data_IF_091718290437
#
_entry.id   IF_091718290437
#
_cell.length_a   1.000
_cell.length_b   1.000
_cell.length_c   1.000
_cell.angle_alpha   90.00
_cell.angle_beta   90.00
_cell.angle_gamma   90.00
#
_symmetry.space_group_name_H-M   'P 1'
#
loop_
_entity.id
_entity.type
_entity.pdbx_description
1 polymer ?
#
# COMPACT_ATOMS: atom_id res chain seq x y z
N UNK A 1 -73.21 -9.19 31.43
CA UNK A 1 -72.49 -10.26 30.54
C UNK A 1 -71.17 -9.53 30.04
N UNK A 2 -70.21 -9.66 30.61
CA UNK A 2 -68.93 -8.74 30.35
C UNK A 2 -68.12 -9.96 29.00
N UNK A 3 -68.09 -8.76 28.39
CA UNK A 3 -67.05 -9.69 27.08
C UNK A 3 -66.01 -8.60 27.45
N UNK A 4 -64.84 -9.66 28.17
CA UNK A 4 -63.49 -8.66 28.19
C UNK A 4 -62.67 -8.93 26.58
N UNK A 5 -62.86 -7.86 25.56
CA UNK A 5 -61.97 -8.06 24.75
C UNK A 5 -60.77 -7.76 24.99
N UNK A 6 -59.83 -9.11 25.24
CA UNK A 6 -58.41 -8.69 25.36
C UNK A 6 -57.79 -8.81 23.97
N UNK A 7 -57.46 -7.46 23.70
CA UNK A 7 -56.20 -6.86 22.85
C UNK A 7 -55.44 -7.30 23.61
N UNK A 8 -54.70 -8.30 22.65
CA UNK A 8 -53.22 -8.65 22.85
C UNK A 8 -52.45 -8.09 21.79
N UNK A 9 -51.91 -6.62 21.97
CA UNK A 9 -50.94 -5.82 21.37
C UNK A 9 -49.54 -6.93 21.23
N UNK A 10 -49.39 -7.08 19.96
CA UNK A 10 -47.93 -7.70 19.55
C UNK A 10 -47.32 -6.84 20.30
N UNK A 11 -46.36 -6.50 20.76
CA UNK A 11 -44.60 -5.54 20.96
C UNK A 11 -44.09 -6.03 19.67
N UNK A 12 -44.15 -4.81 18.47
CA UNK A 12 -42.99 -5.23 17.30
C UNK A 12 -41.82 -4.53 18.26
N UNK A 13 -40.97 -5.71 18.75
CA UNK A 13 -39.33 -5.15 19.00
C UNK A 13 -38.64 -4.99 17.72
N UNK A 14 -38.98 -4.01 17.40
CA UNK A 14 -38.44 -3.15 16.11
C UNK A 14 -36.80 -3.51 17.02
N UNK A 15 -35.84 -4.18 16.56
CA UNK A 15 -34.50 -4.32 16.82
C UNK A 15 -34.22 -3.71 15.89
N UNK A 16 -33.95 -2.16 16.33
CA UNK A 16 -32.88 -1.58 15.45
C UNK A 16 -31.83 -2.55 15.41
N UNK A 17 -31.43 -2.82 15.06
CA UNK A 17 -30.24 -2.82 14.74
C UNK A 17 -29.36 -1.76 13.94
N UNK A 18 -28.51 -1.25 15.07
CA UNK A 18 -27.71 -0.28 15.15
C UNK A 18 -26.40 -1.11 14.22
N UNK A 19 -26.58 -0.69 13.23
CA UNK A 19 -25.60 -1.36 12.49
C UNK A 19 -24.69 -0.13 12.68
N UNK A 20 -23.72 -0.54 13.95
CA UNK A 20 -22.18 0.52 13.96
C UNK A 20 -21.51 0.09 12.57
N UNK A 21 -21.87 0.77 11.28
CA UNK A 21 -20.94 1.08 10.17
C UNK A 21 -19.45 1.34 11.39
N UNK A 22 -18.99 -0.41 12.11
CA UNK A 22 -17.52 0.14 11.72
C UNK A 22 -17.08 0.89 10.38
N UNK A 23 -17.03 1.98 11.16
CA UNK A 23 -15.73 3.05 9.98
C UNK A 23 -14.51 2.46 10.59
N UNK A 24 -14.42 1.24 10.14
CA UNK A 24 -13.40 0.29 10.48
C UNK A 24 -11.78 1.41 9.25
N UNK A 25 -11.01 2.17 10.40
CA UNK A 25 -10.01 2.94 9.80
C UNK A 25 -9.64 1.97 8.70
N UNK A 26 -9.66 2.35 7.23
CA UNK A 26 -8.76 1.64 6.46
C UNK A 26 -7.79 1.26 6.38
N UNK A 27 -7.30 0.14 6.61
CA UNK A 27 -5.67 -0.26 6.81
C UNK A 27 -4.52 1.01 5.90
N UNK A 28 -4.02 1.38 6.84
CA UNK A 28 -3.08 2.51 6.60
C UNK A 28 -1.78 1.83 6.52
N UNK A 29 -1.06 1.99 5.38
CA UNK A 29 0.38 1.82 4.97
C UNK A 29 1.04 3.05 6.00
N UNK A 30 2.15 2.83 6.48
CA UNK A 30 2.16 3.55 7.36
C UNK A 30 4.44 3.91 7.00
N UNK A 31 4.82 3.09 6.65
CA UNK A 31 6.19 3.45 6.08
C UNK A 31 6.45 2.18 4.93
N UNK A 32 7.68 2.01 4.00
CA UNK A 32 8.60 1.15 3.22
C UNK A 32 9.43 0.76 3.87
N UNK A 33 10.34 -0.31 3.77
CA UNK A 33 11.41 -1.22 3.77
C UNK A 33 12.06 -1.62 2.30
N UNK A 34 12.78 -1.07 1.48
CA UNK A 34 13.13 -1.87 0.68
C UNK A 34 14.50 -2.87 1.00
N UNK A 35 14.27 -3.84 0.61
CA UNK A 35 15.86 -4.61 0.61
C UNK A 35 15.88 -5.12 -0.71
N UNK A 36 17.07 -5.28 -1.00
CA UNK A 36 18.04 -5.97 -2.19
C UNK A 36 18.55 -7.19 -2.33
N UNK A 37 18.35 -7.34 -3.03
CA UNK A 37 18.99 -9.44 -2.76
C UNK A 37 20.14 -9.52 -4.40
N UNK A 38 21.03 -9.31 -4.65
CA UNK A 38 22.04 -9.80 -5.31
C UNK A 38 21.97 -11.40 -6.43
N UNK A 39 21.68 -11.12 -7.46
CA UNK A 39 20.96 -12.30 -8.45
C UNK A 39 21.68 -12.55 -9.45
N UNK A 40 22.81 -12.56 -9.81
CA UNK A 40 24.01 -12.94 -10.78
C UNK A 40 23.77 -11.38 -10.85
N UNK A 41 23.65 -10.95 -12.34
CA UNK A 41 24.22 -9.48 -12.52
C UNK A 41 23.13 -9.03 -12.79
N UNK A 42 21.98 -9.11 -11.95
CA UNK A 42 20.64 -8.46 -11.26
C UNK A 42 20.85 -8.39 -10.45
N UNK A 43 19.91 -7.09 -9.25
CA UNK A 43 19.45 -6.95 -8.59
C UNK A 43 18.31 -6.93 -8.07
N UNK A 44 17.67 -7.62 -7.44
CA UNK A 44 15.98 -7.24 -7.28
C UNK A 44 15.79 -6.75 -5.95
N UNK A 45 14.71 -5.53 -6.23
CA UNK A 45 14.39 -4.87 -5.28
C UNK A 45 12.64 -5.55 -4.33
N UNK A 46 12.52 -5.51 -3.46
CA UNK A 46 11.41 -5.78 -2.50
C UNK A 46 11.36 -4.81 -1.15
N UNK A 47 9.77 -4.30 -1.88
CA UNK A 47 9.22 -3.21 -0.87
C UNK A 47 8.47 -4.09 -0.05
N UNK A 48 8.87 -3.79 1.48
CA UNK A 48 8.29 -4.42 2.76
C UNK A 48 7.36 -3.15 2.94
N UNK A 49 6.02 -3.72 3.38
CA UNK A 49 5.27 -2.35 4.31
C UNK A 49 5.35 -2.56 5.51
N UNK A 50 5.00 -1.64 5.94
CA UNK A 50 4.80 -1.34 7.81
C UNK A 50 3.05 -1.24 7.67
N UNK A 51 1.70 -1.57 8.56
CA UNK A 51 0.86 -0.70 8.34
C UNK A 51 0.35 -1.03 9.80
N UNK A 52 -0.60 -0.31 9.90
CA UNK A 52 -1.67 0.17 11.13
C UNK A 52 -2.16 -0.52 11.71
N UNK A 53 -2.57 -1.85 11.01
CA UNK A 53 -3.08 -2.94 11.36
C UNK A 53 -2.78 -4.48 10.92
N UNK A 54 -2.75 -5.24 11.38
CA UNK A 54 -2.52 -6.78 11.13
C UNK A 54 -2.74 -7.35 9.89
N UNK A 55 -1.86 -8.11 9.59
CA UNK A 55 -0.68 -8.02 9.60
C UNK A 55 -0.02 -6.87 9.56
N UNK A 56 0.82 -6.46 10.66
CA UNK A 56 1.45 -5.31 10.92
C UNK A 56 2.62 -4.77 9.55
N UNK A 57 3.30 -6.36 9.42
CA UNK A 57 4.23 -6.22 8.10
C UNK A 57 3.98 -7.11 6.98
N UNK A 58 4.10 -7.08 5.64
CA UNK A 58 3.84 -7.48 5.13
C UNK A 58 5.13 -7.32 3.69
N UNK A 59 5.48 -8.07 3.55
CA UNK A 59 6.60 -8.51 2.68
C UNK A 59 5.95 -8.58 1.11
N UNK A 60 7.13 -7.80 0.22
CA UNK A 60 6.57 -8.03 -1.19
C UNK A 60 5.57 -7.17 -1.07
N UNK A 61 5.17 -6.25 -1.08
CA UNK A 61 3.82 -5.33 -0.84
C UNK A 61 3.69 -5.17 -2.70
N UNK A 62 2.94 -4.32 -3.43
CA UNK A 62 2.67 -3.84 -4.84
C UNK A 62 3.11 -2.38 -4.41
N UNK A 63 4.47 -2.21 -5.31
CA UNK A 63 4.39 -0.46 -5.39
C UNK A 63 5.24 -0.13 -6.62
N UNK A 64 5.09 1.23 -6.50
CA UNK A 64 5.48 1.98 -7.99
C UNK A 64 7.16 1.98 -8.14
N UNK A 65 7.91 1.88 -8.69
CA UNK A 65 9.50 1.85 -8.33
C UNK A 65 9.37 3.35 -9.51
N UNK A 66 10.26 4.10 -8.97
CA UNK A 66 11.09 4.82 -9.64
C UNK A 66 12.80 4.87 -9.70
N UNK A 67 13.70 5.01 -10.81
CA UNK A 67 14.78 4.71 -10.37
C UNK A 67 15.49 5.76 -11.83
N UNK A 68 15.81 6.47 -10.79
CA UNK A 68 16.79 7.86 -11.75
C UNK A 68 18.71 7.74 -11.20
N UNK A 69 19.44 8.04 -12.39
CA UNK A 69 20.71 8.11 -12.74
C UNK A 69 20.73 9.33 -12.09
N UNK A 70 21.75 9.62 -10.95
CA UNK A 70 22.27 10.85 -10.43
C UNK A 70 23.46 12.10 -11.20
N UNK A 71 24.01 11.24 -12.35
CA UNK A 71 25.16 11.61 -13.28
C UNK A 71 23.53 12.33 -14.43
N UNK A 72 24.74 13.68 -14.60
CA UNK A 72 23.77 14.69 -15.43
C UNK A 72 24.37 14.06 -17.29
N UNK A 73 22.73 13.72 -18.01
CA UNK A 73 21.71 14.12 -17.26
C UNK A 73 20.87 13.21 -16.52
N UNK A 74 20.23 13.66 -15.55
CA UNK A 74 19.09 12.91 -14.79
C UNK A 74 18.00 11.83 -15.65
N UNK A 75 18.83 10.10 -15.53
CA UNK A 75 17.29 9.48 -16.31
C UNK A 75 16.41 9.08 -15.28
N UNK A 76 15.23 9.29 -15.35
CA UNK A 76 14.18 8.72 -14.68
C UNK A 76 13.31 7.94 -15.67
N UNK A 77 13.40 6.09 -14.70
CA UNK A 77 12.39 5.19 -15.08
C UNK A 77 11.49 4.68 -14.06
N UNK A 78 10.07 4.31 -14.29
CA UNK A 78 9.18 4.59 -13.79
C UNK A 78 8.68 3.37 -14.42
N UNK A 79 8.40 1.42 -13.12
CA UNK A 79 8.07 0.56 -13.10
C UNK A 79 7.06 0.50 -12.20
N UNK A 80 6.02 -0.65 -12.25
CA UNK A 80 5.10 -1.25 -10.96
C UNK A 80 4.99 -2.49 -11.14
N UNK A 81 6.23 -3.20 -11.17
CA UNK A 81 6.76 -5.13 -10.87
C UNK A 81 7.24 -4.86 -9.40
N UNK A 82 6.66 -6.01 -9.01
CA UNK A 82 7.44 -6.92 -8.02
C UNK A 82 7.56 -8.13 -7.63
N UNK A 83 8.89 -8.28 -7.61
CA UNK A 83 9.95 -7.88 -7.44
C UNK A 83 10.22 -7.29 -8.88
N UNK A 84 11.14 -5.96 -8.24
CA UNK A 84 11.52 -5.10 -9.21
C UNK A 84 13.17 -5.34 -9.63
N UNK A 85 13.30 -6.34 -10.80
CA UNK A 85 14.40 -6.77 -11.07
C UNK A 85 15.83 -5.21 -11.70
N UNK A 86 16.77 -4.80 -10.99
CA UNK A 86 16.89 -3.95 -12.11
C UNK A 86 18.77 -4.28 -12.62
N UNK A 87 19.15 -3.60 -13.87
CA UNK A 87 20.23 -4.02 -14.05
C UNK A 87 21.05 -3.16 -14.15
N UNK A 88 22.40 -2.73 -14.58
CA UNK A 88 23.14 -1.11 -14.28
C UNK A 88 23.57 -1.51 -15.64
N UNK A 89 22.68 0.11 -16.31
CA UNK A 89 23.11 0.29 -17.49
C UNK A 89 23.95 1.47 -17.87
N UNK A 90 24.40 2.35 -16.70
CA UNK A 90 25.48 3.15 -16.77
C UNK A 90 26.26 3.02 -15.44
N UNK A 91 27.45 3.42 -15.79
CA UNK A 91 28.14 3.52 -14.41
C UNK A 91 28.03 4.35 -13.55
N UNK A 92 27.92 4.71 -12.20
CA UNK A 92 27.50 5.84 -11.48
C UNK A 92 26.62 5.30 -10.11
N UNK A 93 26.09 6.38 -9.30
CA UNK A 93 24.71 6.38 -8.49
C UNK A 93 23.65 6.76 -9.12
N UNK A 94 22.60 5.37 -8.59
CA UNK A 94 21.15 4.96 -9.01
C UNK A 94 20.58 5.35 -7.88
N UNK A 95 19.13 6.16 -7.75
CA UNK A 95 18.01 6.18 -7.21
C UNK A 95 17.20 5.67 -6.89
N UNK A 96 17.00 4.38 -6.15
CA UNK A 96 15.58 3.80 -6.20
C UNK A 96 14.80 4.20 -5.72
N UNK A 97 13.67 4.69 -5.64
CA UNK A 97 12.53 5.04 -4.75
C UNK A 97 11.07 4.15 -5.10
N UNK A 98 10.24 3.44 -4.24
CA UNK A 98 9.57 2.59 -3.89
C UNK A 98 8.28 3.70 -3.13
N UNK A 99 7.31 3.51 -3.95
CA UNK A 99 6.03 4.59 -3.92
C UNK A 99 4.59 3.32 -3.60
N UNK A 100 3.98 3.82 -3.00
CA UNK A 100 2.74 3.25 -2.34
C UNK A 100 1.65 4.56 -1.74
N UNK A 101 0.64 4.32 -2.87
CA UNK A 101 -0.47 4.84 -1.37
C UNK A 101 -0.59 4.24 -0.42
N UNK A 102 -1.07 5.54 1.14
CA UNK A 102 -1.22 5.05 2.53
C UNK A 102 -2.35 4.07 2.27
N UNK A 103 -3.24 4.79 2.16
CA UNK A 103 -4.63 4.14 1.40
C UNK A 103 -4.18 2.47 1.38
N UNK A 104 -4.23 1.17 1.83
CA UNK A 104 -4.12 -0.03 1.22
C UNK A 104 -4.92 -0.84 0.34
N UNK A 105 -6.09 0.04 0.07
CA UNK A 105 -7.21 -0.77 -0.84
C UNK A 105 -7.12 0.22 -2.31
N UNK A 106 -6.15 1.34 -2.16
CA UNK A 106 -6.03 2.14 -3.22
C UNK A 106 -5.15 1.73 -4.16
N UNK A 107 -6.42 1.55 -5.59
CA UNK A 107 -5.12 1.21 -6.61
C UNK A 107 -3.68 1.48 -6.90
N UNK A 108 -2.76 1.14 -7.21
CA UNK A 108 -1.57 1.41 -7.93
C UNK A 108 -1.07 2.67 -8.99
N UNK A 109 -1.76 2.08 -10.20
CA UNK A 109 -2.24 2.69 -11.29
C UNK A 109 -3.43 3.29 -11.16
N UNK A 110 -2.89 4.52 -11.62
CA UNK A 110 -3.98 6.39 -11.13
C UNK A 110 -3.38 7.24 -10.75
N UNK A 111 -3.94 8.34 -11.11
CA UNK A 111 -3.79 9.52 -10.90
C UNK A 111 -4.02 9.61 -9.22
N UNK A 112 -2.84 9.85 -8.42
CA UNK A 112 -3.05 9.81 -6.94
C UNK A 112 -2.71 11.27 -6.38
N UNK A 113 -3.52 11.81 -7.31
CA UNK A 113 -3.99 13.49 -7.14
C UNK A 113 -4.84 13.77 -5.78
N UNK A 114 -4.25 13.57 -4.79
CA UNK A 114 -4.47 14.59 -3.25
C UNK A 114 -4.48 12.61 -2.46
N UNK A 115 -4.49 11.99 -2.86
CA UNK A 115 -4.09 10.67 -2.34
C UNK A 115 -2.19 10.74 -1.21
N UNK A 116 -2.64 10.66 -0.05
CA UNK A 116 -1.02 10.19 0.79
C UNK A 116 0.05 9.35 0.64
N UNK A 117 0.89 10.02 -0.41
CA UNK A 117 2.08 8.47 -0.78
C UNK A 117 2.94 8.06 0.53
N UNK A 118 3.32 7.00 0.71
CA UNK A 118 4.47 6.74 1.28
C UNK A 118 4.97 6.36 0.67
N UNK A 119 6.70 6.49 1.16
CA UNK A 119 8.01 6.32 0.15
C UNK A 119 8.77 6.00 0.53
N UNK A 120 9.64 5.21 0.38
CA UNK A 120 11.30 4.66 1.05
C UNK A 120 12.07 4.66 -0.37
N UNK A 121 13.52 5.35 -0.10
CA UNK A 121 14.53 5.12 -1.76
C UNK A 121 15.88 4.24 -0.73
N UNK A 122 16.83 3.80 -1.58
CA UNK A 122 17.89 3.47 -1.53
C UNK A 122 18.63 3.79 -2.74
N UNK A 123 19.84 4.30 -2.38
CA UNK A 123 21.17 4.43 -3.17
C UNK A 123 22.04 2.86 -3.71
N UNK A 124 22.35 3.05 -4.64
CA UNK A 124 23.25 1.37 -5.73
C UNK A 124 23.99 2.38 -6.51
N UNK A 125 25.47 2.45 -6.39
CA UNK A 125 26.68 2.65 -7.00
C UNK A 125 26.97 1.25 -8.37
N UNK A 126 26.57 1.83 -9.36
CA UNK A 126 26.62 0.72 -10.46
C UNK A 126 28.35 1.08 -10.81
N UNK A 127 28.70 -0.58 -10.98
CA UNK A 127 30.85 0.28 -11.50
C UNK A 127 30.58 0.68 -12.75
#
# INVERSE_FOLDING_TARGET
MNRFCSVILPLLATSLILACGSSGSSRQLQSITIAQTASGQQIEFVATGNFSSSPATVTSIPVEWSVQLMAPPPQQYTLTTQPFPFKCTASGPFLIVAYAPSDANAPLSGSWSGAKMIQASTLIICP
#
